data_IF_041029737325
#
_entry.id   IF_041029737325
#
_cell.length_a   1.000
_cell.length_b   1.000
_cell.length_c   1.000
_cell.angle_alpha   90.00
_cell.angle_beta   90.00
_cell.angle_gamma   90.00
#
_symmetry.space_group_name_H-M   'P 1'
#
loop_
_entity.id
_entity.type
_entity.pdbx_description
1 polymer ?
#
# COMPACT_ATOMS: atom_id res chain seq x y z
N UNK A 1 -28.31 -7.81 7.54
CA UNK A 1 -26.64 -7.77 6.69
C UNK A 1 -26.48 -6.62 6.09
N UNK A 2 -25.50 -6.07 5.64
CA UNK A 2 -25.20 -5.23 5.31
C UNK A 2 -25.33 -5.07 3.32
N UNK A 3 -25.52 -3.75 3.12
CA UNK A 3 -25.96 -3.23 1.77
C UNK A 3 -24.90 -3.48 0.87
N UNK A 4 -24.62 -3.96 -0.73
CA UNK A 4 -23.67 -4.06 -1.44
C UNK A 4 -23.06 -2.54 -1.26
N UNK A 5 -23.58 -1.29 -1.28
CA UNK A 5 -23.52 0.35 -0.89
C UNK A 5 -23.10 0.48 0.12
N UNK A 6 -23.38 0.02 1.56
CA UNK A 6 -22.96 0.21 2.96
C UNK A 6 -21.65 -0.30 3.04
N UNK A 7 -20.93 -1.49 2.35
CA UNK A 7 -19.50 -2.05 2.25
C UNK A 7 -18.91 -1.28 1.61
N UNK A 8 -19.54 -0.95 0.15
CA UNK A 8 -18.46 -0.41 -0.63
C UNK A 8 -18.29 1.50 0.28
N UNK A 9 -18.95 2.00 0.97
CA UNK A 9 -19.49 3.23 1.66
C UNK A 9 -17.87 2.85 2.70
N UNK A 10 -17.61 1.63 3.46
CA UNK A 10 -16.75 1.25 4.56
C UNK A 10 -15.26 1.35 4.06
N UNK A 11 -15.20 0.37 2.88
CA UNK A 11 -14.07 0.77 1.97
C UNK A 11 -13.61 2.17 1.58
N UNK A 12 -14.43 2.86 1.04
CA UNK A 12 -14.01 4.45 0.75
C UNK A 12 -13.93 5.14 2.01
N UNK A 13 -14.45 5.11 3.21
CA UNK A 13 -14.24 5.90 4.30
C UNK A 13 -12.36 5.06 4.85
N UNK A 14 -12.32 3.96 4.59
CA UNK A 14 -10.96 3.22 5.15
C UNK A 14 -10.08 3.48 3.88
N UNK A 15 -9.98 4.08 2.92
CA UNK A 15 -9.31 5.01 1.81
C UNK A 15 -9.02 6.33 2.21
N UNK A 16 -10.12 6.69 2.58
CA UNK A 16 -9.71 8.41 2.45
C UNK A 16 -8.92 8.65 4.49
N UNK A 17 -9.39 7.42 5.64
CA UNK A 17 -8.42 7.28 6.86
C UNK A 17 -7.09 7.02 6.35
N UNK A 18 -6.78 5.88 5.30
CA UNK A 18 -5.90 5.36 5.12
C UNK A 18 -4.85 6.47 4.26
N UNK A 19 -5.12 7.67 3.30
CA UNK A 19 -4.53 8.53 2.66
C UNK A 19 -4.12 9.68 3.55
N UNK A 20 -5.30 10.03 5.01
CA UNK A 20 -4.37 10.85 5.95
C UNK A 20 -3.78 10.27 6.71
N UNK A 21 -3.11 9.19 6.91
CA UNK A 21 -1.86 8.41 7.94
C UNK A 21 -0.74 8.43 6.56
N UNK A 22 -1.60 8.20 5.45
CA UNK A 22 0.02 7.93 4.04
C UNK A 22 0.52 9.49 4.27
N UNK A 23 -0.24 10.35 3.86
CA UNK A 23 -0.49 11.32 3.76
C UNK A 23 1.04 12.17 4.53
N UNK A 24 0.67 11.80 6.14
CA UNK A 24 1.09 12.09 7.39
C UNK A 24 2.97 11.85 7.78
N UNK A 25 2.55 10.29 7.64
CA UNK A 25 3.74 9.61 7.84
C UNK A 25 4.31 9.22 7.33
N UNK A 26 4.01 8.70 5.78
CA UNK A 26 5.02 8.18 4.59
C UNK A 26 5.34 8.85 3.70
N UNK A 27 4.55 9.82 3.24
CA UNK A 27 4.64 10.37 1.72
C UNK A 27 5.92 11.18 1.87
N UNK A 28 6.81 11.44 0.85
CA UNK A 28 7.47 12.57 1.41
C UNK A 28 8.98 12.03 1.50
N UNK A 29 8.57 10.85 2.25
CA UNK A 29 10.02 10.42 3.56
C UNK A 29 10.49 8.72 2.38
N UNK A 30 11.58 9.28 2.99
CA UNK A 30 12.55 7.66 2.76
C UNK A 30 13.20 7.12 4.32
N UNK A 31 12.54 5.63 4.33
CA UNK A 31 12.84 4.78 5.17
C UNK A 31 14.04 4.03 4.88
N UNK A 32 14.75 4.17 6.02
CA UNK A 32 16.49 2.72 6.14
C UNK A 32 15.99 1.66 7.05
N UNK A 33 15.96 0.82 5.63
CA UNK A 33 16.23 -0.67 6.88
C UNK A 33 17.62 -1.19 6.72
N UNK A 34 18.06 -1.50 8.08
CA UNK A 34 19.66 -2.02 8.31
C UNK A 34 19.17 -3.36 8.41
N UNK A 35 20.04 -4.60 8.02
CA UNK A 35 19.58 -5.67 9.08
C UNK A 35 21.03 -6.62 8.82
N UNK A 36 22.09 -6.93 9.40
CA UNK A 36 23.04 -7.73 9.41
C UNK A 36 24.01 -6.32 8.97
N UNK A 37 24.81 -6.72 7.93
CA UNK A 37 25.53 -5.60 7.45
C UNK A 37 25.06 -5.15 6.14
N UNK A 38 23.64 -5.37 5.44
CA UNK A 38 23.02 -5.29 4.67
C UNK A 38 21.94 -4.02 4.77
N UNK A 39 21.40 -3.46 4.14
CA UNK A 39 20.36 -2.33 3.82
C UNK A 39 19.91 -2.16 2.91
N UNK A 40 18.54 -1.32 2.97
CA UNK A 40 17.63 -1.27 1.85
C UNK A 40 16.51 0.68 2.15
N UNK A 41 16.47 1.24 1.13
CA UNK A 41 15.66 2.20 1.42
C UNK A 41 14.35 1.80 0.39
N UNK A 42 13.29 2.56 2.08
CA UNK A 42 12.12 2.61 1.57
C UNK A 42 11.50 4.29 1.32
N UNK A 43 10.80 4.11 0.08
CA UNK A 43 10.26 5.87 0.06
C UNK A 43 8.78 5.26 -0.49
N UNK A 44 7.83 6.01 0.25
CA UNK A 44 6.47 5.96 -0.52
C UNK A 44 5.73 7.29 -1.52
N UNK A 45 5.99 6.65 -2.81
CA UNK A 45 5.31 7.65 -3.59
C UNK A 45 3.94 7.67 -3.39
N UNK A 46 3.45 9.23 -3.91
CA UNK A 46 1.99 9.75 -3.72
C UNK A 46 1.05 8.60 -4.94
N UNK A 47 1.74 8.51 -6.16
CA UNK A 47 1.60 7.68 -7.27
C UNK A 47 1.31 6.11 -6.77
N UNK A 48 1.82 5.48 -6.10
CA UNK A 48 1.67 4.44 -5.54
C UNK A 48 0.19 4.22 -4.20
N UNK A 49 -0.04 4.90 -3.73
CA UNK A 49 -1.04 4.57 -3.11
C UNK A 49 -1.75 4.18 -3.50
N UNK A 50 -2.89 4.24 -4.67
CA UNK A 50 -3.78 3.91 -5.29
C UNK A 50 -3.30 2.53 -5.43
N UNK A 51 -2.85 1.90 -6.10
CA UNK A 51 -2.22 0.47 -6.20
C UNK A 51 -1.91 -0.29 -4.73
N UNK A 52 -1.60 0.25 -3.03
CA UNK A 52 -2.07 -0.02 -2.04
C UNK A 52 -3.29 -0.15 -1.49
N UNK A 53 -4.07 0.15 -2.64
CA UNK A 53 -6.08 0.02 -1.78
C UNK A 53 -6.26 -1.17 -2.21
N UNK A 54 -5.36 -1.64 -3.28
CA UNK A 54 -6.48 -2.77 -4.56
C UNK A 54 -7.38 -2.18 -4.89
N UNK A 55 -7.80 -1.05 -5.06
CA UNK A 55 -9.09 -0.86 -6.18
C UNK A 55 -8.46 -0.56 -7.18
N UNK A 56 -9.52 -0.46 -8.32
CA UNK A 56 -9.99 0.06 -9.66
C UNK A 56 -10.69 1.26 -9.60
N UNK A 57 -10.04 2.48 -10.16
CA UNK A 57 -10.37 3.54 -10.74
C UNK A 57 -10.06 4.05 -12.34
N UNK A 58 -11.03 4.82 -13.36
CA UNK A 58 -10.69 5.88 -14.22
C UNK A 58 -9.75 7.16 -13.81
N UNK A 59 -9.85 7.55 -12.42
CA UNK A 59 -8.69 8.64 -12.02
C UNK A 59 -7.41 8.15 -12.11
N UNK A 60 -6.52 8.99 -12.59
CA UNK A 60 -4.66 9.03 -12.45
C UNK A 60 -4.89 8.28 -10.72
N UNK A 61 -3.65 7.89 -10.47
CA UNK A 61 -3.38 7.52 -9.60
C UNK A 61 -2.98 8.97 -8.93
N UNK A 62 -2.22 10.06 -8.96
CA UNK A 62 -2.16 10.93 -8.83
C UNK A 62 -3.49 11.61 -7.77
N UNK A 63 -4.76 12.22 -9.21
CA UNK A 63 -5.98 12.56 -8.67
C UNK A 63 -6.67 11.58 -7.63
N UNK A 64 -6.68 10.13 -7.93
CA UNK A 64 -7.45 9.21 -6.82
C UNK A 64 -6.69 9.78 -5.55
N UNK A 65 -5.50 9.58 -5.48
CA UNK A 65 -4.78 10.30 -3.97
C UNK A 65 -5.23 11.65 -3.60
N UNK A 66 -5.03 12.82 -4.25
CA UNK A 66 -5.48 13.73 -4.30
C UNK A 66 -7.01 14.04 -3.44
N UNK A 67 -8.28 13.31 -4.18
CA UNK A 67 -9.23 13.51 -3.50
C UNK A 67 -9.48 12.56 -2.44
N UNK A 68 -8.61 11.37 -2.25
CA UNK A 68 -8.94 10.69 -0.74
C UNK A 68 -8.04 11.28 0.24
N UNK A 69 -7.23 12.27 0.30
CA UNK A 69 -6.40 12.90 1.11
C UNK A 69 -7.11 14.23 1.32
N UNK A 70 -7.84 14.67 0.64
CA UNK A 70 -9.11 16.14 0.75
C UNK A 70 -10.50 15.64 0.71
N UNK A 71 -10.64 13.96 1.58
CA UNK A 71 -11.96 13.45 1.92
C UNK A 71 -13.03 13.55 0.70
N UNK A 72 -12.71 13.94 -0.47
CA UNK A 72 -13.31 14.48 -1.23
C UNK A 72 -14.14 12.92 -2.37
N UNK A 73 -13.13 12.07 -2.11
CA UNK A 73 -13.47 10.81 -2.92
C UNK A 73 -14.57 10.16 -2.94
N UNK A 74 -15.38 9.48 -3.95
CA UNK A 74 -16.58 9.15 -4.15
C UNK A 74 -17.26 7.45 -4.45
N UNK A 75 -18.28 7.09 -4.03
CA UNK A 75 -18.23 5.58 -4.61
C UNK A 75 -18.11 5.73 -5.99
N UNK A 76 -18.51 6.62 -6.76
CA UNK A 76 -18.62 6.50 -8.20
C UNK A 76 -17.10 6.43 -8.83
N UNK A 77 -16.40 7.07 -8.24
CA UNK A 77 -14.76 7.21 -8.99
C UNK A 77 -13.68 5.82 -8.38
N UNK A 78 -14.31 4.74 -7.46
CA UNK A 78 -13.91 3.76 -7.63
C UNK A 78 -14.87 2.15 -7.96
N UNK A 79 -13.88 1.00 -8.33
CA UNK A 79 -14.94 -0.30 -8.32
C UNK A 79 -13.81 -1.39 -8.22
N UNK A 80 -14.95 -2.60 -8.32
CA UNK A 80 -14.00 -3.48 -8.26
C UNK A 80 -14.10 -4.66 -9.38
N UNK A 81 -13.16 -5.44 -9.77
CA UNK A 81 -13.49 -6.13 -11.00
C UNK A 81 -12.80 -7.88 -10.86
N UNK A 82 -12.08 -8.48 -11.40
CA UNK A 82 -11.94 -9.60 -11.78
C UNK A 82 -10.52 -9.61 -11.03
N UNK A 83 -9.65 -8.54 -11.32
CA UNK A 83 -8.34 -8.71 -10.98
C UNK A 83 -7.99 -7.37 -9.30
N UNK A 84 -9.31 -6.72 -9.46
CA UNK A 84 -9.26 -6.26 -7.69
C UNK A 84 -10.74 -6.90 -7.24
N UNK A 85 -10.45 -7.89 -6.65
CA UNK A 85 -11.98 -8.15 -6.11
C UNK A 85 -11.78 -7.40 -4.51
N UNK A 86 -13.52 -7.27 -4.21
CA UNK A 86 -13.25 -6.43 -3.55
C UNK A 86 -13.14 -7.96 -1.71
N UNK A 87 -12.82 -8.88 -1.73
CA UNK A 87 -12.53 -9.61 -0.80
C UNK A 87 -10.61 -9.27 -0.35
N UNK A 88 -10.16 -9.18 -1.29
CA UNK A 88 -8.61 -8.91 -1.58
C UNK A 88 -8.68 -7.02 -0.67
N UNK A 89 -9.78 -6.78 -1.12
CA UNK A 89 -9.35 -5.01 -1.16
C UNK A 89 -9.70 -4.91 0.60
N UNK A 90 -10.86 -5.85 0.63
CA UNK A 90 -11.40 -5.45 2.23
C UNK A 90 -10.23 -5.92 3.37
N UNK A 91 -9.53 -6.94 2.81
CA UNK A 91 -8.59 -7.43 3.50
C UNK A 91 -6.92 -6.27 3.44
N UNK A 92 -6.78 -5.22 2.15
CA UNK A 92 -5.86 -4.64 2.54
C UNK A 92 -5.92 -3.47 3.13
N UNK A 93 -7.34 -2.66 3.57
CA UNK A 93 -7.99 -1.25 3.54
C UNK A 93 -7.48 -1.56 5.58
N UNK A 94 -7.41 -2.41 6.43
CA UNK A 94 -6.92 -2.62 7.32
C UNK A 94 -5.28 -2.12 7.69
N UNK A 95 -4.55 -3.05 6.84
CA UNK A 95 -3.14 -3.61 6.68
C UNK A 95 -2.27 -1.90 6.25
N UNK A 96 -3.47 -0.88 5.67
CA UNK A 96 -2.90 0.34 5.19
C UNK A 96 -2.23 1.12 5.77
N UNK A 97 -4.15 1.28 6.89
CA UNK A 97 -3.83 2.47 8.10
C UNK A 97 -2.76 2.03 8.51
N UNK A 98 -2.20 0.53 9.14
CA UNK A 98 -1.08 0.06 9.79
C UNK A 98 0.05 0.28 8.94
N UNK A 99 0.30 0.77 7.81
CA UNK A 99 1.19 0.89 7.44
C UNK A 99 2.56 1.57 7.86
N UNK A 100 2.42 2.70 8.75
CA UNK A 100 3.52 2.96 9.72
C UNK A 100 3.95 2.04 10.62
N UNK A 101 3.80 1.05 10.93
CA UNK A 101 3.78 -0.05 11.97
C UNK A 101 5.08 -0.67 11.39
N UNK A 102 5.35 -0.53 9.86
CA UNK A 102 6.27 -1.60 9.31
C UNK A 102 7.73 -0.56 9.13
N UNK A 103 6.90 1.08 9.75
CA UNK A 103 8.46 1.87 9.42
C UNK A 103 9.07 2.48 10.75
N UNK A 104 8.03 2.33 11.52
CA UNK A 104 8.34 2.76 13.10
C UNK A 104 8.65 1.92 14.33
N UNK A 105 8.57 0.54 13.73
CA UNK A 105 8.49 -0.38 14.94
C UNK A 105 9.85 -1.15 14.61
N UNK A 106 10.09 -2.61 15.75
CA UNK A 106 10.70 -3.41 14.74
C UNK A 106 9.92 -4.47 14.61
N UNK A 107 10.61 -4.65 13.19
CA UNK A 107 10.51 -5.47 12.04
C UNK A 107 10.70 -6.96 11.68
N UNK A 108 10.30 -7.82 10.83
CA UNK A 108 11.59 -8.89 10.34
C UNK A 108 11.43 -8.56 8.95
N UNK A 109 12.71 -8.93 8.38
CA UNK A 109 12.89 -9.20 6.85
C UNK A 109 12.77 -9.96 6.53
N UNK A 110 12.09 -10.11 5.69
CA UNK A 110 11.72 -11.74 4.53
C UNK A 110 12.51 -11.64 3.26
N UNK A 111 12.91 -12.63 2.85
CA UNK A 111 13.98 -13.37 1.65
C UNK A 111 13.79 -13.82 0.87
N UNK A 112 13.09 -13.43 -0.35
CA UNK A 112 12.58 -14.31 -1.40
C UNK A 112 11.00 -15.07 -0.94
N UNK A 113 10.02 -14.23 -0.43
CA UNK A 113 8.55 -14.54 -0.47
C UNK A 113 8.11 -14.15 -1.65
N UNK A 114 7.54 -16.19 -2.00
CA UNK A 114 6.81 -16.28 -2.85
C UNK A 114 5.60 -16.12 -2.69
N UNK A 115 4.94 -15.90 -3.75
CA UNK A 115 3.55 -15.78 -3.80
C UNK A 115 3.05 -16.45 -4.81
N UNK A 116 1.73 -16.74 -5.09
CA UNK A 116 1.32 -17.59 -6.32
C UNK A 116 1.71 -16.77 -7.72
N UNK A 117 1.72 -15.61 -7.75
CA UNK A 117 1.13 -14.65 -8.90
C UNK A 117 3.19 -13.76 -8.77
N UNK A 118 3.82 -13.53 -7.61
CA UNK A 118 4.95 -12.89 -7.88
C UNK A 118 6.34 -13.49 -6.50
N UNK A 119 7.42 -13.48 -7.31
CA UNK A 119 8.62 -13.70 -6.01
C UNK A 119 8.78 -12.38 -5.63
N UNK A 120 9.11 -11.83 -4.31
CA UNK A 120 9.20 -10.68 -4.04
C UNK A 120 10.56 -10.91 -3.10
N UNK A 121 11.77 -10.56 -3.91
CA UNK A 121 12.90 -10.33 -3.23
C UNK A 121 13.78 -10.09 -1.64
N UNK A 122 12.44 -9.24 -1.48
CA UNK A 122 12.41 -8.50 -0.02
C UNK A 122 11.13 -8.27 0.34
N UNK A 123 10.76 -8.22 1.16
CA UNK A 123 9.34 -8.02 1.97
C UNK A 123 9.93 -7.56 3.48
N UNK A 124 8.69 -6.77 3.80
CA UNK A 124 9.02 -6.63 5.80
C UNK A 124 7.51 -6.60 6.06
N UNK A 125 7.81 -7.36 7.72
CA UNK A 125 6.66 -8.03 7.93
C UNK A 125 6.82 -7.22 9.37
N UNK A 126 5.48 -7.21 10.17
CA UNK A 126 5.24 -7.13 11.90
C UNK A 126 4.80 -8.36 12.21
N UNK A 127 4.71 -9.46 11.60
CA UNK A 127 3.78 -10.96 12.05
C UNK A 127 2.79 -10.61 11.63
N UNK A 128 1.80 -9.99 11.63
CA UNK A 128 0.60 -9.24 11.65
C UNK A 128 -0.01 -9.04 9.94
N UNK A 129 1.30 -8.46 9.28
CA UNK A 129 0.59 -8.17 7.93
C UNK A 129 2.54 -8.14 7.19
N UNK A 130 2.05 -8.58 5.77
CA UNK A 130 3.52 -8.57 4.99
C UNK A 130 3.54 -6.68 3.91
N UNK A 131 4.64 -6.49 3.69
CA UNK A 131 4.53 -5.36 2.99
C UNK A 131 5.39 -5.94 1.34
N UNK A 132 5.38 -6.15 0.58
CA UNK A 132 5.96 -6.69 -0.37
C UNK A 132 7.14 -5.44 -1.46
N UNK A 133 8.16 -6.15 -1.81
CA UNK A 133 9.17 -4.74 -2.59
C UNK A 133 9.36 -5.22 -3.62
N UNK A 134 9.52 -4.13 -4.62
CA UNK A 134 10.08 -3.90 -5.28
C UNK A 134 10.67 -2.88 -5.75
N UNK A 135 11.88 -3.09 -7.28
CA UNK A 135 13.13 -2.33 -6.94
C UNK A 135 12.66 -1.93 -8.41
N UNK A 136 12.29 -0.39 -7.99
CA UNK A 136 12.74 0.61 -8.64
C UNK A 136 13.57 0.81 -10.30
N UNK A 137 13.29 0.84 -11.23
CA UNK A 137 14.60 1.05 -12.47
C UNK A 137 14.97 2.19 -12.39
N UNK A 138 15.01 3.17 -11.65
CA UNK A 138 15.56 5.36 -11.43
C UNK A 138 16.98 4.65 -11.95
N UNK A 139 17.83 4.80 -12.86
CA UNK A 139 19.01 4.68 -13.28
C UNK A 139 19.85 5.95 -12.28
N UNK A 140 19.91 6.57 -11.76
CA UNK A 140 20.82 7.16 -10.84
C UNK A 140 21.07 6.97 -9.65
N UNK A 141 19.78 6.19 -8.82
CA UNK A 141 20.13 5.61 -7.40
C UNK A 141 20.07 4.10 -7.31
N UNK A 142 21.31 3.49 -6.87
CA UNK A 142 21.29 2.29 -6.61
C UNK A 142 20.15 1.53 -5.69
N UNK A 143 19.14 2.12 -5.67
CA UNK A 143 18.70 1.52 -4.05
C UNK A 143 17.58 2.13 -3.89
N UNK A 144 16.45 3.35 -5.00
CA UNK A 144 15.33 3.40 -4.77
C UNK A 144 14.30 1.98 -4.94
N UNK A 145 13.59 1.66 -4.01
CA UNK A 145 12.90 0.45 -4.49
C UNK A 145 11.31 1.26 -4.47
N UNK A 146 10.40 0.31 -5.04
CA UNK A 146 8.48 0.83 -5.52
C UNK A 146 7.97 -0.73 -4.76
N UNK A 147 6.63 -0.22 -4.41
CA UNK A 147 6.35 -1.10 -3.38
C UNK A 147 5.24 -1.87 -4.23
N UNK A 148 4.63 -2.82 -4.13
CA UNK A 148 3.71 -3.70 -4.18
C UNK A 148 2.84 -4.50 -2.96
N UNK A 149 1.37 -4.12 -2.90
CA UNK A 149 1.07 -4.60 -1.70
C UNK A 149 0.31 -5.92 -1.44
N UNK A 150 0.81 -7.28 -0.53
CA UNK A 150 0.43 -8.06 -0.53
C UNK A 150 -0.13 -8.26 1.15
N UNK A 151 -1.18 -8.28 1.01
CA UNK A 151 -1.79 -8.96 3.22
C UNK A 151 -2.05 -10.38 2.56
N UNK A 152 -1.80 -10.37 3.34
CA UNK A 152 -1.88 -12.16 4.01
C UNK A 152 -2.56 -11.65 5.47
#
# INVERSE_FOLDING_TARGET
>A
MATKTEKKNKIRQGIIESAEIYSKMLAGKVFLYVYGEEYFEVSFPVDHFLHLTGVETNLSAREFYKNAKRRKLTNNQFYFDARHPFANVKKKIPCLKRLPELTNDTICILKNLKTITIVYKLSVTNLEFTLGLIESKDQQEKNKKTYFFLCH
#
